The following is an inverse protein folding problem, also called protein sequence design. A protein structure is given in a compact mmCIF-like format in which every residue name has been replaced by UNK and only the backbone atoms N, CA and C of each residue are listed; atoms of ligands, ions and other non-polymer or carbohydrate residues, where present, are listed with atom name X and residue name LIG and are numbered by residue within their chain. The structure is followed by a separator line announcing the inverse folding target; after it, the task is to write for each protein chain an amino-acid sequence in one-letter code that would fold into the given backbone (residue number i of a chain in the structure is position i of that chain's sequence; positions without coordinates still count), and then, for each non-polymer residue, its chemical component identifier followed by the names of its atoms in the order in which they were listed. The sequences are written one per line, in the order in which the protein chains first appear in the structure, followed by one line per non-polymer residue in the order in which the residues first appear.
data_IF_033825520768
#
_entry.id   IF_033825520768
#
_cell.length_a   1.000
_cell.length_b   1.000
_cell.length_c   1.000
_cell.angle_alpha   90.00
_cell.angle_beta   90.00
_cell.angle_gamma   90.00
#
_symmetry.space_group_name_H-M   'P 1'
#
loop_
_entity.id
_entity.type
_entity.pdbx_description
1 polymer ?
#
# COMPACT_ATOMS: atom_id res chain seq x y z
N UNK A 1 11.60 -18.78 11.26
CA UNK A 1 10.77 -18.77 10.20
C UNK A 1 10.84 -18.68 8.47
N UNK A 2 10.06 -19.13 7.83
CA UNK A 2 10.24 -19.00 6.14
C UNK A 2 9.59 -17.76 5.59
N UNK A 3 10.01 -17.16 4.93
CA UNK A 3 9.16 -15.94 4.20
C UNK A 3 8.18 -16.17 3.51
N UNK A 4 6.72 -16.22 4.09
CA UNK A 4 5.28 -16.85 3.40
C UNK A 4 4.75 -16.08 2.47
N UNK A 5 5.79 -14.71 2.36
CA UNK A 5 5.16 -13.76 1.20
C UNK A 5 4.72 -14.41 -0.61
N UNK A 6 4.16 -14.30 -1.12
CA UNK A 6 3.27 -14.63 -2.08
C UNK A 6 4.19 -13.94 -3.49
N UNK A 7 4.44 -12.35 -3.44
CA UNK A 7 5.45 -11.93 -4.09
C UNK A 7 6.96 -11.35 -3.22
N UNK A 8 7.53 -11.27 -3.68
CA UNK A 8 9.27 -10.83 -3.66
C UNK A 8 8.80 -9.46 -3.82
N UNK A 9 9.42 -8.73 -3.11
CA UNK A 9 9.58 -7.04 -3.03
C UNK A 9 10.95 -6.13 -3.33
N UNK A 10 10.95 -5.39 -4.55
CA UNK A 10 11.88 -4.52 -4.48
C UNK A 10 12.22 -3.66 -3.46
N UNK A 11 12.77 -3.46 -3.14
CA UNK A 11 13.36 -1.89 -1.86
C UNK A 11 13.70 -1.07 -2.73
N UNK A 12 12.45 0.12 -2.41
CA UNK A 12 12.38 1.53 -3.58
C UNK A 12 12.88 2.80 -2.21
N UNK A 13 13.06 3.92 -2.63
CA UNK A 13 13.20 5.12 -1.79
C UNK A 13 12.43 6.10 -2.45
N UNK A 14 11.19 6.07 -3.15
CA UNK A 14 10.28 6.72 -3.83
C UNK A 14 9.35 7.78 -2.72
N UNK A 15 9.31 9.10 -2.94
CA UNK A 15 8.68 9.68 -2.52
C UNK A 15 7.18 9.76 -3.50
N UNK A 16 6.13 10.03 -2.35
CA UNK A 16 4.67 9.52 -3.02
C UNK A 16 4.05 10.58 -2.14
N UNK A 17 2.92 10.87 -3.45
CA UNK A 17 1.77 11.50 -2.98
C UNK A 17 0.71 10.92 -2.46
N UNK A 18 -0.12 10.36 -1.30
CA UNK A 18 -1.23 9.63 -0.75
C UNK A 18 -2.39 10.41 -0.64
N UNK A 19 -3.48 9.94 -1.06
CA UNK A 19 -4.43 10.47 -1.13
C UNK A 19 -5.68 9.27 -0.08
N UNK A 20 -6.34 9.65 0.86
CA UNK A 20 -7.75 8.88 0.77
C UNK A 20 -8.72 8.92 0.15
N UNK A 21 -9.13 7.77 -0.67
CA UNK A 21 -10.52 8.39 -1.97
C UNK A 21 -11.44 7.78 -1.21
N UNK A 22 -11.58 6.87 -0.09
CA UNK A 22 -12.94 5.98 0.19
C UNK A 22 -13.36 5.08 -1.21
N UNK A 23 -14.73 4.70 -0.60
CA UNK A 23 -15.18 3.76 -1.94
C UNK A 23 -15.95 4.83 -2.49
N UNK A 24 -16.17 4.40 -3.81
CA UNK A 24 -17.44 4.15 -4.30
C UNK A 24 -18.49 4.19 -4.24
N UNK A 25 -19.87 4.54 -4.02
CA UNK A 25 -21.08 4.22 -3.38
C UNK A 25 -21.52 3.05 -4.15
N UNK A 26 -22.23 2.17 -3.97
CA UNK A 26 -22.89 0.99 -4.77
C UNK A 26 -24.29 1.11 -4.25
N UNK A 27 -24.96 1.46 -5.24
CA UNK A 27 -25.98 1.18 -5.24
C UNK A 27 -27.30 -0.41 -6.02
N UNK A 28 -27.44 -0.89 -4.65
CA UNK A 28 -28.31 -2.35 -5.25
C UNK A 28 -29.58 -1.80 -5.01
N UNK A 29 -30.31 -3.12 -5.40
CA UNK A 29 -31.17 -3.50 -5.62
C UNK A 29 -31.43 -3.92 -4.00
N UNK A 30 -33.08 -3.36 -3.59
CA UNK A 30 -33.24 -4.03 -2.34
C UNK A 30 -33.00 -5.41 -2.01
N UNK A 31 -33.50 -6.33 -2.75
CA UNK A 31 -33.13 -7.58 -2.61
C UNK A 31 -32.35 -8.25 -2.36
N UNK A 32 -31.25 -7.70 -3.28
CA UNK A 32 -29.76 -7.36 -3.07
C UNK A 32 -28.79 -7.22 -2.34
N UNK A 33 -29.41 -6.12 -1.64
CA UNK A 33 -28.90 -5.16 -0.58
C UNK A 33 -29.27 -6.31 0.74
N UNK A 34 -30.26 -6.88 0.73
CA UNK A 34 -30.82 -7.86 2.04
C UNK A 34 -30.01 -8.56 2.56
N UNK A 35 -28.77 -9.00 1.35
CA UNK A 35 -28.21 -10.78 1.69
C UNK A 35 -26.85 -10.17 1.31
N UNK A 36 -26.49 -8.84 0.58
CA UNK A 36 -25.12 -8.31 0.28
C UNK A 36 -24.08 -8.00 1.16
N UNK A 37 -22.88 -8.38 1.90
CA UNK A 37 -22.32 -8.44 2.55
C UNK A 37 -20.74 -7.66 1.97
N UNK A 38 -20.14 -6.56 2.49
CA UNK A 38 -18.70 -5.73 1.89
C UNK A 38 -18.00 -5.38 3.33
N UNK A 39 -16.84 -5.53 2.93
CA UNK A 39 -15.94 -4.75 3.90
C UNK A 39 -16.27 -3.22 3.52
N UNK A 40 -16.04 -2.51 4.85
CA UNK A 40 -16.34 -1.31 4.36
C UNK A 40 -15.10 -0.46 4.90
N UNK A 41 -14.85 0.49 3.68
CA UNK A 41 -13.43 1.30 3.71
C UNK A 41 -13.60 2.05 5.66
N UNK A 42 -12.62 2.35 5.85
CA UNK A 42 -12.35 3.21 7.05
C UNK A 42 -12.73 5.04 6.65
N UNK A 43 -13.30 5.77 6.71
CA UNK A 43 -13.83 7.13 6.03
C UNK A 43 -13.14 8.17 6.96
N UNK A 44 -12.49 7.98 8.16
CA UNK A 44 -12.22 8.62 9.27
C UNK A 44 -10.97 9.73 8.97
N UNK A 45 -10.42 9.15 7.62
CA UNK A 45 -9.35 10.13 6.67
C UNK A 45 -9.60 10.36 5.08
N UNK A 46 -11.07 10.49 4.59
CA UNK A 46 -11.60 10.76 3.80
C UNK A 46 -10.90 11.99 3.04
N UNK A 47 -10.37 12.29 1.75
CA UNK A 47 -10.25 13.45 1.62
C UNK A 47 -8.71 14.21 1.84
N UNK A 48 -8.16 13.27 2.74
CA UNK A 48 -6.78 13.20 3.09
C UNK A 48 -5.96 13.35 2.65
N UNK A 49 -5.24 14.39 1.71
CA UNK A 49 -3.82 13.95 1.03
C UNK A 49 -2.62 14.69 1.37
N UNK A 50 -1.14 13.67 1.45
CA UNK A 50 -0.19 13.95 2.10
C UNK A 50 1.28 13.59 1.66
N UNK A 51 2.42 14.01 1.65
CA UNK A 51 3.30 13.77 1.09
C UNK A 51 3.77 12.08 1.88
N UNK A 52 4.45 11.10 1.59
CA UNK A 52 4.86 9.79 1.94
C UNK A 52 6.09 9.40 1.19
N UNK A 53 7.20 8.31 1.86
CA UNK A 53 7.77 7.67 0.70
C UNK A 53 7.57 5.99 0.78
N UNK A 54 7.21 5.41 -0.67
CA UNK A 54 7.69 4.40 -0.77
C UNK A 54 8.60 3.31 -0.69
N UNK A 55 8.71 2.88 0.44
CA UNK A 55 10.20 1.96 0.76
C UNK A 55 10.29 0.61 0.12
N UNK A 56 9.28 0.07 -0.05
CA UNK A 56 9.12 -1.07 -0.74
C UNK A 56 8.03 -1.47 -1.88
N UNK A 57 8.18 -2.19 -3.00
CA UNK A 57 7.40 -2.45 -3.83
C UNK A 57 7.40 -4.11 -4.35
N UNK A 58 5.95 -4.44 -4.25
CA UNK A 58 5.94 -5.84 -5.07
C UNK A 58 4.81 -5.79 -6.17
N UNK A 59 4.53 -6.72 -6.68
CA UNK A 59 3.53 -6.65 -7.69
C UNK A 59 2.13 -6.60 -7.17
N UNK A 60 2.04 -7.36 -5.76
CA UNK A 60 0.56 -6.97 -5.30
C UNK A 60 0.43 -5.54 -4.16
N UNK A 61 1.59 -4.65 -4.02
CA UNK A 61 0.88 -4.17 -2.81
C UNK A 61 2.54 -3.49 -2.44
N UNK A 62 2.57 -2.32 -1.91
CA UNK A 62 3.65 -1.22 -1.20
C UNK A 62 4.10 -1.21 0.18
N UNK A 63 5.03 -1.04 0.71
CA UNK A 63 4.75 -0.08 2.25
C UNK A 63 5.33 1.22 2.04
N UNK A 64 4.60 2.23 2.60
CA UNK A 64 4.88 3.09 3.06
C UNK A 64 5.57 4.19 4.12
N UNK A 65 6.32 4.75 4.17
CA UNK A 65 6.51 5.42 5.40
C UNK A 65 5.72 6.82 5.37
N UNK A 66 5.15 7.40 6.66
CA UNK A 66 4.38 8.35 6.25
C UNK A 66 3.61 8.31 7.93
N UNK A 67 2.93 9.18 7.82
CA UNK A 67 1.47 9.64 8.83
C UNK A 67 0.72 7.72 8.18
N UNK A 68 0.28 7.10 9.68
CA UNK A 68 -0.75 6.36 9.43
C UNK A 68 -1.80 6.32 9.16
N UNK A 69 -2.47 5.66 8.60
CA UNK A 69 -3.79 5.42 8.00
C UNK A 69 -4.68 4.48 8.64
N UNK A 70 -5.82 4.70 8.54
CA UNK A 70 -6.47 3.85 9.29
C UNK A 70 -6.69 2.16 8.41
N UNK A 71 -6.78 0.91 9.23
CA UNK A 71 -7.20 -0.09 8.26
C UNK A 71 -8.36 -0.17 7.52
N UNK A 72 -8.12 -0.89 5.94
CA UNK A 72 -9.37 -0.70 4.95
C UNK A 72 -9.54 1.14 4.36
N UNK A 73 -8.61 1.75 4.66
CA UNK A 73 -8.85 2.75 3.90
C UNK A 73 -8.04 2.66 2.54
N UNK A 74 -9.14 3.05 1.51
CA UNK A 74 -8.61 2.94 0.28
C UNK A 74 -8.13 4.19 -0.09
N UNK A 75 -6.81 4.10 -0.77
CA UNK A 75 -5.71 5.15 -1.34
C UNK A 75 -5.86 5.27 -2.56
N UNK A 76 -5.94 6.39 -3.05
CA UNK A 76 -4.61 6.37 -4.52
C UNK A 76 -3.37 6.81 -4.21
N UNK A 77 -2.21 6.33 -4.89
CA UNK A 77 -0.71 6.93 -4.82
C UNK A 77 -0.15 7.25 -6.24
N UNK A 78 0.59 8.38 -5.69
CA UNK A 78 1.56 8.61 -7.18
C UNK A 78 2.78 8.61 -6.87
N UNK A 79 3.69 8.23 -7.46
CA UNK A 79 5.00 8.06 -7.09
C UNK A 79 5.97 7.79 -8.21
N UNK A 80 7.55 7.51 -8.06
CA UNK A 80 8.20 7.61 -9.42
C UNK A 80 8.82 6.29 -8.85
N UNK A 81 9.20 5.59 -9.63
CA UNK A 81 10.32 4.41 -9.47
C UNK A 81 11.38 4.51 -10.60
N UNK A 82 12.68 4.55 -9.98
CA UNK A 82 13.48 4.32 -10.91
C UNK A 82 13.82 3.42 -11.91
N UNK A 83 13.90 3.38 -13.00
CA UNK A 83 13.90 2.72 -14.13
C UNK A 83 12.68 1.89 -14.41
N UNK A 84 10.95 2.88 -13.92
CA UNK A 84 9.90 2.22 -14.61
C UNK A 84 10.08 3.49 -15.02
N UNK A 85 9.39 4.47 -14.46
CA UNK A 85 8.79 5.95 -14.35
C UNK A 85 7.66 6.08 -13.27
N UNK A 86 6.75 7.00 -13.57
CA UNK A 86 5.26 7.56 -12.87
C UNK A 86 5.13 6.25 -12.45
N UNK A 87 4.37 6.35 -11.66
CA UNK A 87 2.91 4.96 -10.77
C UNK A 87 2.06 5.90 -10.53
N UNK A 88 0.67 5.36 -10.89
CA UNK A 88 -0.41 5.75 -10.06
C UNK A 88 -0.80 4.20 -9.77
N UNK A 89 -1.12 4.09 -8.90
CA UNK A 89 -2.11 3.24 -7.97
C UNK A 89 -3.43 3.34 -7.12
N UNK A 90 -4.01 2.93 -7.04
CA UNK A 90 -5.39 2.48 -6.16
C UNK A 90 -5.00 1.14 -5.19
N UNK A 91 -4.85 1.49 -3.83
CA UNK A 91 -4.95 -0.18 -2.93
C UNK A 91 -5.94 0.50 -1.77
N UNK A 92 -5.70 -0.44 -0.89
CA UNK A 92 -6.48 -1.07 0.54
C UNK A 92 -5.10 -0.86 1.52
N UNK A 93 -5.52 -0.10 3.13
CA UNK A 93 -4.71 0.16 3.67
C UNK A 93 -4.80 -1.26 4.55
N UNK A 94 -3.29 -2.09 4.56
CA UNK A 94 -3.65 -3.75 4.85
C UNK A 94 -3.44 -4.05 6.61
N UNK A 95 -2.28 -3.30 7.01
CA UNK A 95 -1.65 -3.21 8.09
C UNK A 95 -1.34 -1.84 8.63
N UNK A 96 -0.83 -1.64 9.41
CA UNK A 96 -0.23 -0.49 10.06
C UNK A 96 0.96 -0.12 11.43
N UNK A 97 1.97 0.33 11.09
CA UNK A 97 2.80 1.01 11.90
C UNK A 97 2.66 1.72 12.89
N UNK A 98 1.93 2.41 13.68
CA UNK A 98 1.77 3.42 14.29
C UNK A 98 2.78 4.37 14.62
N UNK A 99 3.91 3.75 15.30
CA UNK A 99 5.02 4.49 15.81
C UNK A 99 6.24 3.73 15.46
N UNK A 100 7.28 4.60 14.64
CA UNK A 100 8.80 3.85 14.93
C UNK A 100 8.95 2.79 16.05
N UNK A 101 9.66 1.63 15.51
CA UNK A 101 10.00 0.62 16.51
C UNK A 101 11.28 -0.19 16.63
N UNK A 102 11.67 -0.10 17.71
CA UNK A 102 12.77 -0.74 17.74
C UNK A 102 13.26 -2.31 17.88
N UNK A 103 13.83 -3.13 16.85
CA UNK A 103 13.85 -4.30 17.09
C UNK A 103 15.52 -4.88 17.25
N UNK A 104 15.28 -5.85 18.42
CA UNK A 104 16.65 -6.55 18.78
C UNK A 104 17.08 -7.15 17.46
N UNK A 105 18.18 -7.10 16.78
CA UNK A 105 19.04 -7.70 15.75
C UNK A 105 20.29 -8.22 16.22
N UNK A 106 20.97 -9.20 15.26
CA UNK A 106 22.22 -9.72 15.97
C UNK A 106 23.95 -8.24 15.58
N UNK A 107 24.21 -8.05 16.82
CA UNK A 107 24.97 -7.04 16.72
C UNK A 107 24.26 -5.67 17.00
N UNK A 108 23.05 -5.58 17.37
CA UNK A 108 22.46 -4.00 17.81
C UNK A 108 20.93 -3.84 17.77
N UNK A 109 20.22 -3.22 17.15
CA UNK A 109 18.83 -2.37 17.22
C UNK A 109 18.46 -2.06 15.56
N UNK A 110 17.73 -2.36 15.02
CA UNK A 110 17.33 -2.25 14.22
C UNK A 110 15.93 -1.49 13.66
N UNK A 111 15.72 -0.12 14.01
CA UNK A 111 14.86 1.01 13.99
C UNK A 111 14.04 1.06 12.86
N UNK A 112 12.19 0.34 12.95
CA UNK A 112 11.12 -0.05 12.21
C UNK A 112 10.64 1.02 11.96
N UNK A 113 10.66 1.61 10.68
CA UNK A 113 9.53 3.22 10.43
C UNK A 113 8.34 3.06 10.76
N UNK A 114 7.43 4.08 11.41
CA UNK A 114 6.31 4.25 11.28
C UNK A 114 5.87 4.21 9.45
N UNK A 115 4.44 3.92 9.66
CA UNK A 115 3.51 4.04 8.25
C UNK A 115 2.62 2.85 7.92
N UNK A 116 2.35 2.06 7.11
CA UNK A 116 1.25 1.27 6.25
C UNK A 116 1.65 0.43 5.33
N UNK A 117 1.15 -0.63 5.29
CA UNK A 117 1.54 -1.67 4.02
C UNK A 117 0.12 -1.75 3.14
N UNK A 118 0.15 -1.75 2.10
CA UNK A 118 -0.90 -1.32 0.89
C UNK A 118 -0.86 -2.77 -0.03
N UNK A 119 -2.26 -2.86 0.24
CA UNK A 119 -2.62 -3.89 -1.42
C UNK A 119 -3.16 -3.29 -2.48
N UNK A 120 -2.57 -3.55 -3.47
CA UNK A 120 -3.30 -2.82 -4.61
C UNK A 120 -4.06 -3.67 -5.32
N UNK A 121 -5.80 -2.52 -5.23
CA UNK A 121 -6.75 -2.68 -6.17
C UNK A 121 -6.46 -2.79 -7.38
N UNK A 122 -5.90 -1.53 -7.72
CA UNK A 122 -5.57 -1.06 -9.16
C UNK A 122 -4.37 -0.27 -9.65
N UNK A 123 -3.28 -0.81 -10.39
CA UNK A 123 -1.71 -0.65 -10.92
C UNK A 123 -1.87 -0.74 -12.61
N UNK A 124 -1.32 0.06 -12.94
CA UNK A 124 -0.88 -0.10 -14.45
C UNK A 124 -0.31 -1.32 -14.57
N UNK A 125 -0.90 -2.39 -15.74
CA UNK A 125 0.06 -3.55 -15.92
C UNK A 125 1.18 -3.76 -16.37
N UNK A 126 1.55 -2.61 -17.35
CA UNK A 126 3.22 -2.48 -17.53
C UNK A 126 3.83 -2.19 -16.70
N UNK A 127 3.63 -1.47 -15.53
CA UNK A 127 3.81 -1.57 -14.17
C UNK A 127 4.57 -2.41 -13.48
N UNK A 128 3.04 -3.18 -13.39
CA UNK A 128 2.97 -4.61 -12.35
C UNK A 128 3.95 -5.71 -13.23
N UNK A 129 4.04 -5.49 -14.63
CA UNK A 129 5.35 -6.41 -15.52
C UNK A 129 6.63 -6.08 -15.19
N UNK A 130 7.16 -4.70 -15.10
CA UNK A 130 8.17 -3.60 -14.90
C UNK A 130 8.84 -4.26 -13.69
N UNK A 131 8.06 -3.86 -12.43
CA UNK A 131 8.07 -4.58 -10.71
C UNK A 131 8.87 -5.82 -11.09
N UNK A 132 7.59 -7.15 -11.53
CA UNK A 132 7.84 -8.42 -11.59
C UNK A 132 9.40 -8.53 -12.44
N UNK A 133 9.64 -8.36 -13.33
CA UNK A 133 11.03 -7.96 -14.26
C UNK A 133 11.95 -7.57 -13.51
N UNK A 134 12.06 -6.56 -12.68
CA UNK A 134 12.95 -6.23 -11.71
C UNK A 134 13.47 -6.59 -10.50
N UNK A 135 12.38 -7.60 -9.93
CA UNK A 135 12.69 -8.50 -8.81
C UNK A 135 13.15 -9.89 -8.95
N UNK A 136 12.67 -10.23 -10.48
CA UNK A 136 13.66 -11.50 -11.01
C UNK A 136 15.03 -11.13 -11.11
N UNK A 137 15.16 -10.18 -11.06
CA UNK A 137 16.91 -10.21 -11.58
C UNK A 137 17.64 -9.69 -10.19
N UNK A 138 17.07 -9.73 -9.07
CA UNK A 138 17.77 -9.70 -7.95
C UNK A 138 18.14 -10.92 -7.77
#
# INVERSE_FOLDING_TARGET
MSDQRRAARLVVNAPAVIESIGQVPMFLHPNLQAVFRRVDADTTTLGKRFPAVVRDLSTNGAFITGAPLPLLARVALKFEVRGIGPVDAVGWVMWQRTNDCDLPVEGGTSTLPKGFGVLFESIPLETRTAIAALVAKQ
#
